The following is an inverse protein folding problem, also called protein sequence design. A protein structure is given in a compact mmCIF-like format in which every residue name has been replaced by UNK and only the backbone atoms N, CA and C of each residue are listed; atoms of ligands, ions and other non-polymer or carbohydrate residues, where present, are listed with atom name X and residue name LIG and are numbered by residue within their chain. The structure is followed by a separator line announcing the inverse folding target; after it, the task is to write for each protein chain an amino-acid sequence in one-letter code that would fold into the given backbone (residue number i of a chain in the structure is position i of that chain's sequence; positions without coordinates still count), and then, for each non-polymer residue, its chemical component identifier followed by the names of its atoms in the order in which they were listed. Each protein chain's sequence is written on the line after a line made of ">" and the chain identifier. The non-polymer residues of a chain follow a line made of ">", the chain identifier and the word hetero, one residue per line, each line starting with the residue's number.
data_IF_000015287386
#
_entry.id   IF_000015287386
#
_cell.length_a   1.000
_cell.length_b   1.000
_cell.length_c   1.000
_cell.angle_alpha   90.00
_cell.angle_beta   90.00
_cell.angle_gamma   90.00
#
_symmetry.space_group_name_H-M   'P 1'
#
loop_
_entity.id
_entity.type
_entity.pdbx_description
1 polymer ?
#
# COMPACT_ATOMS: atom_id res chain seq x y z
N UNK A 1 -3.18 -14.53 -16.65
CA UNK A 1 -3.06 -15.16 -14.86
C UNK A 1 -2.49 -16.66 -15.57
N UNK A 2 -3.64 -17.34 -16.41
CA UNK A 2 -3.43 -18.34 -17.03
C UNK A 2 -2.22 -19.13 -17.67
N UNK A 3 -1.29 -18.32 -18.07
CA UNK A 3 0.14 -18.40 -18.32
C UNK A 3 1.30 -18.54 -17.26
N UNK A 4 1.05 -17.29 -16.54
CA UNK A 4 1.95 -16.99 -15.23
C UNK A 4 1.41 -18.05 -13.98
N UNK A 5 0.55 -18.35 -13.78
CA UNK A 5 0.69 -19.46 -12.85
C UNK A 5 1.36 -20.99 -12.77
N UNK A 6 1.53 -21.91 -14.01
CA UNK A 6 2.40 -22.83 -14.36
C UNK A 6 3.94 -21.95 -13.85
N UNK A 7 3.94 -21.07 -14.35
CA UNK A 7 5.49 -20.77 -14.43
C UNK A 7 5.94 -20.64 -12.79
N UNK A 8 4.99 -19.66 -12.06
CA UNK A 8 5.58 -19.72 -10.68
C UNK A 8 4.78 -20.77 -10.01
N UNK A 9 4.17 -21.96 -10.29
CA UNK A 9 4.78 -23.02 -9.51
C UNK A 9 5.81 -23.60 -9.66
N UNK A 10 6.00 -23.72 -11.01
CA UNK A 10 7.84 -24.50 -11.08
C UNK A 10 8.80 -23.49 -10.66
N UNK A 11 8.67 -22.41 -9.87
CA UNK A 11 9.36 -22.33 -9.43
C UNK A 11 9.37 -22.31 -7.73
N UNK A 12 8.24 -23.04 -7.15
CA UNK A 12 7.60 -23.28 -5.80
C UNK A 12 6.75 -22.33 -5.16
N UNK A 13 6.07 -21.43 -5.74
CA UNK A 13 5.19 -20.77 -5.72
C UNK A 13 3.21 -21.59 -5.45
N UNK A 14 2.74 -21.46 -4.53
CA UNK A 14 1.45 -21.81 -4.73
C UNK A 14 0.77 -20.55 -5.17
N UNK A 15 -0.20 -21.04 -5.71
CA UNK A 15 -1.61 -20.12 -6.35
C UNK A 15 -3.05 -20.40 -5.22
N UNK A 16 -3.42 -19.58 -4.73
CA UNK A 16 -4.34 -19.18 -3.84
C UNK A 16 -5.77 -18.91 -4.71
N UNK A 17 -6.57 -19.21 -5.73
CA UNK A 17 -7.63 -18.88 -5.90
C UNK A 17 -8.89 -18.35 -5.17
N UNK A 18 -9.08 -18.80 -3.95
CA UNK A 18 -10.19 -18.99 -2.40
C UNK A 18 -9.73 -17.46 -2.46
N UNK A 19 -8.82 -16.68 -2.21
CA UNK A 19 -9.10 -14.66 -2.24
C UNK A 19 -9.77 -14.01 -2.70
N UNK A 20 -10.33 -14.69 -4.18
CA UNK A 20 -10.48 -13.84 -5.29
C UNK A 20 -11.60 -13.68 -5.53
N UNK A 21 -12.42 -14.31 -4.21
CA UNK A 21 -14.34 -14.49 -4.19
C UNK A 21 -14.35 -12.85 -3.55
N UNK A 22 -13.00 -12.47 -2.58
CA UNK A 22 -12.98 -11.17 -1.83
C UNK A 22 -12.45 -10.06 -2.46
N UNK A 23 -11.19 -10.31 -3.64
CA UNK A 23 -10.50 -9.49 -3.85
C UNK A 23 -10.09 -10.04 -6.00
N UNK A 24 -11.31 -10.10 -6.78
CA UNK A 24 -11.27 -10.47 -7.86
C UNK A 24 -10.01 -10.00 -8.79
N UNK A 25 -9.10 -8.64 -8.29
CA UNK A 25 -8.69 -7.75 -9.24
C UNK A 25 -7.27 -8.70 -9.39
N UNK A 26 -6.72 -9.36 -8.07
CA UNK A 26 -5.54 -9.82 -7.25
C UNK A 26 -5.28 -11.34 -7.58
N UNK A 27 -4.10 -11.73 -7.77
CA UNK A 27 -4.08 -13.42 -7.57
C UNK A 27 -2.76 -13.52 -7.24
N UNK A 28 -3.10 -14.55 -5.73
CA UNK A 28 -2.27 -14.48 -4.81
C UNK A 28 -1.86 -15.74 -4.90
N UNK A 29 -0.31 -16.13 -4.18
CA UNK A 29 0.57 -16.83 -4.65
C UNK A 29 1.17 -16.46 -3.21
N UNK A 30 1.63 -18.02 -2.56
CA UNK A 30 2.21 -17.65 -1.42
C UNK A 30 3.36 -18.84 -1.86
N UNK A 31 5.43 -18.93 -1.16
CA UNK A 31 5.90 -19.65 -1.02
C UNK A 31 7.06 -20.09 0.36
N UNK A 32 7.05 -20.97 0.52
CA UNK A 32 7.67 -21.54 1.94
C UNK A 32 6.84 -22.77 2.54
N UNK A 33 7.35 -23.05 3.77
CA UNK A 33 6.19 -24.21 4.64
C UNK A 33 5.04 -23.37 5.00
N UNK A 34 3.98 -23.83 5.19
CA UNK A 34 2.66 -23.53 5.75
C UNK A 34 3.08 -22.67 7.16
N UNK A 35 3.59 -23.33 8.06
CA UNK A 35 4.06 -22.80 9.58
C UNK A 35 4.96 -21.84 9.41
N UNK A 36 5.41 -21.61 8.38
CA UNK A 36 6.32 -20.40 8.14
C UNK A 36 6.74 -19.76 6.62
N UNK A 37 5.47 -19.62 5.72
CA UNK A 37 5.62 -18.81 4.72
C UNK A 37 6.48 -17.64 4.77
N UNK A 38 7.08 -17.88 3.83
CA UNK A 38 8.42 -16.65 3.46
C UNK A 38 8.27 -15.63 2.41
N UNK A 39 7.49 -16.13 1.87
CA UNK A 39 6.87 -15.22 -0.01
C UNK A 39 5.43 -15.31 0.04
N UNK A 40 4.61 -13.82 -0.09
CA UNK A 40 3.71 -13.54 -0.39
C UNK A 40 3.85 -12.50 -1.75
N UNK A 41 3.35 -13.23 -2.78
CA UNK A 41 3.33 -12.09 -4.09
C UNK A 41 1.80 -12.02 -4.12
N UNK A 42 1.61 -11.18 -4.27
CA UNK A 42 -0.07 -10.37 -4.85
C UNK A 42 0.37 -9.70 -6.31
N UNK A 43 -0.43 -10.44 -7.59
CA UNK A 43 -0.09 -10.39 -8.99
C UNK A 43 -1.67 -9.17 -9.87
N UNK A 44 -1.37 -7.90 -9.54
CA UNK A 44 -2.34 -6.99 -9.63
C UNK A 44 -2.09 -6.89 -10.63
N UNK A 45 -3.06 -5.79 -11.47
CA UNK A 45 -2.63 -4.56 -12.66
C UNK A 45 -2.02 -2.94 -11.92
N UNK A 46 -1.55 -2.64 -12.43
CA UNK A 46 -0.49 -1.17 -12.30
C UNK A 46 -1.72 -0.15 -12.06
N UNK A 47 -2.76 -0.04 -12.71
CA UNK A 47 -3.66 0.80 -12.35
C UNK A 47 -4.71 0.66 -11.35
N UNK A 48 -4.47 -0.66 -10.35
CA UNK A 48 -5.36 -0.78 -9.65
C UNK A 48 -5.37 -0.11 -8.20
N UNK A 49 -6.49 0.30 -7.74
CA UNK A 49 -6.19 0.94 -6.48
C UNK A 49 -5.34 0.20 -5.34
N UNK A 50 -5.43 -1.59 -5.33
CA UNK A 50 -4.52 -2.39 -4.64
C UNK A 50 -3.38 -1.90 -4.90
N UNK A 51 -2.62 -2.06 -5.46
CA UNK A 51 -1.15 -1.37 -6.28
C UNK A 51 -0.73 -0.03 -6.07
N UNK A 52 -1.34 0.51 -5.87
CA UNK A 52 -1.91 2.49 -5.98
C UNK A 52 -1.40 2.68 -4.21
N UNK A 53 -2.58 1.95 -3.39
CA UNK A 53 -2.34 1.85 -2.18
C UNK A 53 -0.90 1.43 -1.45
N UNK A 54 -0.25 -0.19 -2.19
CA UNK A 54 0.47 -0.74 -1.40
C UNK A 54 1.95 0.29 -1.75
N UNK A 55 1.90 0.71 -2.78
CA UNK A 55 3.00 2.23 -3.36
C UNK A 55 2.84 3.37 -2.18
N UNK A 56 1.84 3.74 -2.15
CA UNK A 56 1.67 5.08 -1.79
C UNK A 56 1.81 5.17 0.18
N UNK A 57 1.32 3.91 0.73
CA UNK A 57 1.67 3.60 1.85
C UNK A 57 3.59 3.05 2.20
N UNK A 58 4.14 2.67 1.58
CA UNK A 58 5.70 1.98 1.26
C UNK A 58 6.08 3.07 1.48
N UNK A 59 5.74 4.07 0.13
CA UNK A 59 6.36 5.72 0.09
C UNK A 59 6.16 6.45 1.59
N UNK A 60 4.97 6.47 2.04
CA UNK A 60 4.94 7.36 2.85
C UNK A 60 5.94 6.85 4.21
N UNK A 61 5.72 5.70 4.80
CA UNK A 61 6.60 5.11 5.40
C UNK A 61 8.05 5.24 5.69
N UNK A 62 8.68 5.48 4.51
CA UNK A 62 10.02 6.00 4.00
C UNK A 62 10.19 7.03 4.58
N UNK A 63 9.35 7.59 4.02
CA UNK A 63 9.82 9.53 4.28
C UNK A 63 9.00 9.78 5.93
N UNK A 64 8.83 8.91 6.48
CA UNK A 64 8.18 9.46 7.90
C UNK A 64 8.68 8.41 8.62
N UNK A 65 9.86 8.45 9.32
CA UNK A 65 10.22 7.29 10.12
C UNK A 65 9.93 7.15 11.55
N UNK A 66 9.45 8.26 11.78
CA UNK A 66 8.47 8.20 13.20
C UNK A 66 6.97 7.35 13.02
N UNK A 67 6.40 7.55 12.28
CA UNK A 67 5.01 6.34 11.27
C UNK A 67 5.40 5.20 11.21
N UNK A 68 6.91 4.83 10.74
CA UNK A 68 7.26 3.51 10.68
C UNK A 68 7.42 2.80 12.23
N UNK A 69 8.04 4.02 12.87
CA UNK A 69 8.36 3.00 14.58
C UNK A 69 7.24 2.99 15.14
N UNK A 70 5.93 4.09 14.88
CA UNK A 70 5.01 3.68 15.23
C UNK A 70 4.00 2.82 14.67
N UNK A 71 4.05 1.92 13.63
CA UNK A 71 3.76 1.21 12.66
C UNK A 71 4.64 -0.10 13.51
N UNK A 72 5.66 0.17 13.52
CA UNK A 72 6.18 -1.42 13.83
C UNK A 72 6.04 -1.48 15.53
N UNK A 73 5.98 -1.01 16.21
CA UNK A 73 5.33 -0.81 17.86
C UNK A 73 3.78 -1.97 17.34
N UNK A 74 3.50 -1.13 16.74
CA UNK A 74 1.69 -1.76 16.49
C UNK A 74 1.99 -2.71 16.10
N UNK A 75 2.84 -3.40 15.28
CA UNK A 75 2.93 -5.15 14.49
C UNK A 75 3.55 -5.66 15.45
N UNK A 76 4.35 -5.50 16.75
CA UNK A 76 5.04 -6.37 17.43
C UNK A 76 4.11 -6.30 19.14
N UNK A 77 3.38 -5.46 19.10
CA UNK A 77 2.40 -5.53 20.09
C UNK A 77 0.78 -6.31 19.79
N UNK A 78 0.58 -6.50 18.66
CA UNK A 78 -0.30 -7.24 17.81
C UNK A 78 0.01 -8.83 17.22
N UNK A 79 1.83 -9.31 17.29
CA UNK A 79 1.97 -10.34 17.32
C UNK A 79 1.87 -10.99 18.79
N UNK A 80 2.20 -10.42 19.73
CA UNK A 80 1.96 -10.81 21.16
C UNK A 80 0.40 -10.89 21.46
N UNK A 81 -0.70 -10.26 21.32
CA UNK A 81 -1.78 -10.19 21.91
C UNK A 81 -2.23 -11.40 20.71
N UNK A 82 -1.55 -11.54 19.62
CA UNK A 82 -2.39 -12.96 18.83
C UNK A 82 -1.75 -13.68 18.04
N UNK A 83 -0.72 -13.96 18.70
CA UNK A 83 0.16 -15.24 18.63
C UNK A 83 -0.45 -16.38 17.72
N UNK A 84 -1.13 -16.91 17.82
CA UNK A 84 -2.30 -17.41 17.14
C UNK A 84 -3.72 -17.42 16.42
N UNK A 85 -3.97 -15.90 16.53
CA UNK A 85 -5.05 -15.84 15.26
C UNK A 85 -4.42 -14.61 14.42
N UNK A 86 -3.90 -15.24 13.11
CA UNK A 86 -3.07 -14.25 12.14
C UNK A 86 -4.26 -13.43 11.51
N UNK A 87 -5.31 -13.96 11.62
CA UNK A 87 -6.80 -12.49 10.92
C UNK A 87 -6.89 -11.51 11.82
N UNK A 88 -6.96 -11.64 13.42
CA UNK A 88 -6.97 -10.91 14.01
C UNK A 88 -5.24 -9.30 14.33
N UNK A 89 -4.31 -10.42 14.03
CA UNK A 89 -3.07 -9.60 13.82
C UNK A 89 -2.96 -8.75 12.54
N UNK A 90 -4.20 -9.50 11.48
CA UNK A 90 -4.09 -8.79 10.05
C UNK A 90 -5.35 -7.52 10.05
N UNK A 91 -6.30 -7.91 10.96
CA UNK A 91 -6.99 -6.46 11.30
C UNK A 91 -7.09 -5.65 11.89
N UNK A 92 -6.30 -5.57 13.05
CA UNK A 92 -5.62 -4.70 13.82
C UNK A 92 -5.02 -4.23 13.98
N UNK A 93 -4.35 -4.29 12.40
CA UNK A 93 -3.51 -2.75 11.57
C UNK A 93 -4.31 -2.08 10.48
N UNK A 94 -5.42 -2.73 10.67
CA UNK A 94 -6.05 -2.11 9.66
C UNK A 94 -6.05 -0.27 9.25
N UNK A 95 -6.55 -0.09 10.59
CA UNK A 95 -7.23 0.94 11.04
C UNK A 95 -5.62 1.95 11.16
N UNK A 96 -4.32 1.41 11.37
CA UNK A 96 -3.50 2.46 11.05
C UNK A 96 -3.51 2.41 9.41
N UNK A 97 -2.73 1.61 8.70
CA UNK A 97 -3.07 1.48 7.06
C UNK A 97 -3.87 2.45 6.35
N UNK A 98 -4.82 2.93 6.61
CA UNK A 98 -6.07 3.06 6.43
C UNK A 98 -5.86 5.08 6.82
N UNK A 99 -5.60 4.83 8.00
CA UNK A 99 -4.93 6.48 8.58
C UNK A 99 -3.99 7.31 7.78
N UNK A 100 -2.62 6.04 7.41
CA UNK A 100 -1.88 6.42 6.46
C UNK A 100 -2.03 6.82 5.16
N UNK A 101 -2.90 5.76 4.31
CA UNK A 101 -3.43 6.26 2.97
C UNK A 101 -4.44 7.56 3.01
N UNK A 102 -4.91 7.95 4.39
CA UNK A 102 -5.39 9.18 4.24
C UNK A 102 -5.00 10.02 4.17
N UNK A 103 -3.61 10.04 4.98
CA UNK A 103 -2.65 11.09 4.86
C UNK A 103 -1.75 11.16 3.20
N UNK A 104 -1.56 9.80 2.88
CA UNK A 104 -1.27 10.15 1.24
C UNK A 104 -2.70 10.98 0.39
N UNK A 105 -3.11 10.59 0.57
CA UNK A 105 -5.18 11.00 -0.22
C UNK A 105 -5.23 12.71 -0.01
N UNK A 106 -4.36 13.42 -0.07
CA UNK A 106 -4.41 14.80 -0.43
C UNK A 106 -3.83 15.64 -1.02
N UNK A 107 -2.67 16.37 -2.12
CA UNK A 107 -3.41 17.62 -2.62
C UNK A 107 -4.10 17.15 -3.95
N UNK A 108 -5.32 18.10 -4.85
CA UNK A 108 -4.87 18.03 -6.13
C UNK A 108 -4.07 19.16 -6.42
N UNK A 109 -3.37 19.05 -7.70
CA UNK A 109 -2.51 20.20 -8.41
C UNK A 109 -3.99 21.01 -8.50
N UNK A 110 -4.36 22.11 -7.74
CA UNK A 110 -4.34 23.28 -7.65
C UNK A 110 -3.03 24.55 -8.82
N UNK A 111 -3.83 24.88 -9.23
CA UNK A 111 -2.69 25.29 -10.60
C UNK A 111 -1.54 26.09 -10.51
N UNK A 112 -0.73 25.69 -10.88
CA UNK A 112 0.34 26.37 -10.86
C UNK A 112 0.39 27.12 -12.15
N UNK A 113 -0.80 28.92 -12.43
CA UNK A 113 -1.14 29.24 -13.09
C UNK A 113 -1.46 30.95 -11.95
N UNK A 114 -0.98 31.94 -11.52
CA UNK A 114 -0.93 33.30 -11.91
C UNK A 114 0.39 33.62 -11.15
N UNK A 115 1.82 33.75 -11.78
CA UNK A 115 2.87 34.59 -11.56
C UNK A 115 2.93 34.76 -12.75
N UNK A 116 2.82 36.00 -13.08
CA UNK A 116 2.97 36.69 -14.78
C UNK A 116 1.45 37.60 -14.74
N UNK A 117 1.43 38.94 -14.77
CA UNK A 117 -0.14 39.64 -15.22
C UNK A 117 0.23 40.14 -13.54
N UNK A 118 1.05 41.25 -12.77
CA UNK A 118 1.05 42.58 -12.81
C UNK A 118 2.17 43.53 -13.23
N UNK A 119 3.35 43.45 -13.73
CA UNK A 119 4.29 44.39 -13.98
C UNK A 119 3.47 45.24 -14.99
N UNK A 120 2.75 46.14 -14.54
CA UNK A 120 2.55 47.56 -15.33
C UNK A 120 1.56 48.10 -14.31
N UNK A 121 1.69 49.15 -13.55
CA UNK A 121 1.33 50.66 -13.05
C UNK A 121 2.22 51.47 -12.12
N UNK A 122 2.90 50.99 -12.76
CA UNK A 122 3.56 52.52 -11.80
C UNK A 122 4.35 53.74 -12.92
N UNK A 123 2.89 54.60 -13.13
CA UNK A 123 3.05 55.70 -14.11
C UNK A 123 2.14 56.38 -13.81
N UNK A 124 1.83 57.42 -13.12
CA UNK A 124 1.48 58.71 -12.60
C UNK A 124 1.46 59.54 -11.19
N UNK A 125 2.39 59.83 -11.48
CA UNK A 125 2.95 61.50 -9.79
C UNK A 125 1.58 62.31 -10.65
N UNK A 126 0.66 62.71 -9.39
CA UNK A 126 0.59 63.69 -8.65
C UNK A 126 0.12 64.01 -7.21
#
# INVERSE_FOLDING_TARGET
>A
ATECIPRLEGIGYEYVPEYEAVRPERRYFRKGPVEARTHHLHMVETSSPFFRNHILFRDYLRSHPAEAQRYEKLKRRLAEEHEFNRDAYTEGKTRFVESVLKKTAVRPLAGRKKDLEDADHLESLE
#
